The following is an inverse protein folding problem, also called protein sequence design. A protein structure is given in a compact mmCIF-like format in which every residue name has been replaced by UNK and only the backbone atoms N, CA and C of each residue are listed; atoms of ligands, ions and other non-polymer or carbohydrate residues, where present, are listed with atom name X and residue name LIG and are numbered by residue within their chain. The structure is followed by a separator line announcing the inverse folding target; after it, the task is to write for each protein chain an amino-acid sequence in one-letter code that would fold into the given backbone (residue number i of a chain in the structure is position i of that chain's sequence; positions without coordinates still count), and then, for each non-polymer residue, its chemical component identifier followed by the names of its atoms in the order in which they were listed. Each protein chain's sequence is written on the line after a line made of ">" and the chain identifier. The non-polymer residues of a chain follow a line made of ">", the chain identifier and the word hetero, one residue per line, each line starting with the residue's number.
data_IF_838108192758
#
_entry.id   IF_838108192758
#
_cell.length_a   1.000
_cell.length_b   1.000
_cell.length_c   1.000
_cell.angle_alpha   90.00
_cell.angle_beta   90.00
_cell.angle_gamma   90.00
#
_symmetry.space_group_name_H-M   'P 1'
#
loop_
_entity.id
_entity.type
_entity.pdbx_description
1 polymer ?
#
# COMPACT_ATOMS: atom_id res chain seq x y z
N UNK A 1 18.02 -18.78 4.70
CA UNK A 1 18.41 -17.98 5.63
C UNK A 1 17.83 -18.34 6.73
N UNK A 2 19.01 -18.22 8.26
CA UNK A 2 18.38 -18.46 9.79
C UNK A 2 18.19 -17.09 10.35
N UNK A 3 19.08 -16.14 9.71
CA UNK A 3 19.17 -14.93 10.25
C UNK A 3 18.61 -13.77 9.00
N UNK A 4 18.41 -12.74 9.37
CA UNK A 4 17.13 -11.73 8.51
C UNK A 4 18.59 -11.17 7.50
N UNK A 5 18.45 -10.52 5.90
CA UNK A 5 19.67 -10.05 5.64
C UNK A 5 19.92 -8.46 5.93
N UNK A 6 18.90 -7.78 6.35
CA UNK A 6 18.96 -6.45 6.80
C UNK A 6 18.85 -6.11 8.48
N UNK A 7 19.27 -6.94 9.53
CA UNK A 7 19.29 -7.04 10.56
C UNK A 7 20.47 -8.07 11.01
N UNK A 8 20.28 -8.82 10.75
CA UNK A 8 21.02 -10.04 11.77
C UNK A 8 20.13 -11.21 12.30
N UNK A 9 19.22 -10.61 12.92
CA UNK A 9 18.29 -11.53 14.14
C UNK A 9 17.80 -12.33 12.88
N UNK A 10 17.70 -13.37 14.03
CA UNK A 10 16.49 -14.68 13.80
C UNK A 10 15.51 -14.31 12.95
N UNK A 11 15.34 -15.19 11.91
CA UNK A 11 14.30 -14.98 10.66
C UNK A 11 13.37 -16.08 11.51
N UNK A 12 12.11 -15.08 11.75
CA UNK A 12 10.54 -15.48 11.34
C UNK A 12 9.71 -14.93 10.86
N UNK A 13 8.66 -15.34 10.24
CA UNK A 13 7.23 -15.16 9.30
C UNK A 13 6.86 -13.61 10.48
N UNK A 14 6.85 -13.45 11.42
CA UNK A 14 6.80 -12.13 12.12
C UNK A 14 7.57 -11.14 12.15
N UNK A 15 8.95 -11.60 12.09
CA UNK A 15 9.92 -10.75 11.92
C UNK A 15 10.33 -10.06 10.81
N UNK A 16 9.84 -11.17 9.45
CA UNK A 16 10.10 -10.75 7.94
C UNK A 16 8.79 -9.62 7.13
N UNK A 17 7.69 -9.92 8.39
CA UNK A 17 6.67 -9.16 7.76
C UNK A 17 5.97 -7.94 8.82
N UNK A 18 6.83 -7.65 10.07
CA UNK A 18 6.11 -7.12 11.25
C UNK A 18 7.13 -6.32 12.12
N UNK A 19 8.12 -7.17 12.43
CA UNK A 19 8.72 -7.24 13.80
C UNK A 19 10.37 -6.03 13.00
N UNK A 20 10.73 -6.60 12.00
CA UNK A 20 12.18 -5.71 11.00
C UNK A 20 12.09 -4.77 11.27
N UNK A 21 13.19 -3.96 12.10
CA UNK A 21 13.30 -2.21 11.72
C UNK A 21 13.29 -1.46 10.74
N UNK A 22 13.66 -2.35 9.31
CA UNK A 22 13.34 -1.90 8.34
C UNK A 22 11.99 -1.78 7.68
N UNK A 23 10.92 -1.75 8.11
CA UNK A 23 9.18 -2.03 8.11
C UNK A 23 8.83 -0.71 8.32
N UNK A 24 9.41 -0.11 9.59
CA UNK A 24 9.03 1.21 10.38
C UNK A 24 8.52 2.27 9.61
N UNK A 25 9.51 2.66 8.32
CA UNK A 25 8.81 3.57 7.18
C UNK A 25 7.65 3.04 6.51
N UNK A 26 7.78 2.16 6.45
CA UNK A 26 6.02 1.64 5.50
C UNK A 26 4.78 2.18 6.42
N UNK A 27 5.56 0.77 7.99
CA UNK A 27 3.90 1.09 8.71
C UNK A 27 3.74 2.33 9.13
N UNK A 28 4.69 3.40 9.24
CA UNK A 28 4.12 4.93 9.70
C UNK A 28 3.53 5.35 8.29
N UNK A 29 3.95 5.13 6.90
CA UNK A 29 2.92 5.66 6.08
C UNK A 29 1.68 5.17 6.11
N UNK A 30 1.41 3.69 6.17
CA UNK A 30 0.08 2.98 6.36
C UNK A 30 -0.53 3.38 7.36
N UNK A 31 -0.25 3.50 8.52
CA UNK A 31 -0.78 4.51 9.85
C UNK A 31 -1.46 5.67 9.52
N UNK A 32 -0.75 6.62 8.52
CA UNK A 32 -1.19 8.00 8.40
C UNK A 32 -1.97 7.60 7.30
N UNK A 33 -2.08 6.70 6.40
CA UNK A 33 -2.65 6.45 5.28
C UNK A 33 -4.35 5.97 6.14
N UNK A 34 -4.32 5.23 7.00
CA UNK A 34 -5.59 4.02 7.59
C UNK A 34 -5.71 5.74 8.56
N UNK A 35 -5.47 6.39 8.99
CA UNK A 35 -6.33 7.26 9.88
C UNK A 35 -7.06 8.33 8.92
N UNK A 36 -6.04 8.32 7.72
CA UNK A 36 -7.12 9.51 7.08
C UNK A 36 -8.59 8.69 6.32
N UNK A 37 -8.58 7.43 6.42
CA UNK A 37 -9.99 6.39 6.46
C UNK A 37 -10.98 6.52 7.48
N UNK A 38 -10.26 6.78 8.59
CA UNK A 38 -10.74 6.68 10.23
C UNK A 38 -10.38 5.16 10.39
N UNK A 39 -9.65 4.57 10.48
CA UNK A 39 -9.38 3.29 10.57
C UNK A 39 -7.48 3.35 11.41
N UNK A 40 -7.97 2.26 12.34
CA UNK A 40 -6.23 2.00 13.14
C UNK A 40 -5.29 0.68 12.75
N UNK A 41 -4.19 1.34 12.13
CA UNK A 41 -3.48 0.36 11.94
C UNK A 41 -3.19 -0.45 12.99
N UNK A 42 -3.37 -1.64 13.02
CA UNK A 42 -2.74 -2.48 13.98
C UNK A 42 -1.78 -3.95 13.82
N UNK A 43 -1.45 -5.06 14.05
CA UNK A 43 -0.89 -6.32 13.36
C UNK A 43 -1.85 -7.14 12.64
N UNK A 44 -3.01 -6.94 13.63
CA UNK A 44 -4.17 -8.12 12.97
C UNK A 44 -4.57 -7.85 12.05
N UNK A 45 -4.75 -6.30 11.68
CA UNK A 45 -5.36 -6.03 10.83
C UNK A 45 -4.43 -6.66 9.61
N UNK A 46 -3.66 -5.92 9.71
CA UNK A 46 -1.92 -6.08 8.36
C UNK A 46 -2.53 -7.47 8.18
N UNK A 47 -2.34 -8.68 8.97
CA UNK A 47 -2.23 -10.05 8.97
C UNK A 47 -3.53 -10.19 8.03
N UNK A 48 -4.96 -10.00 8.60
CA UNK A 48 -6.29 -10.60 7.75
C UNK A 48 -7.26 -9.44 7.69
N UNK A 49 -6.85 -8.35 7.00
CA UNK A 49 -7.20 -7.69 5.98
C UNK A 49 -8.86 -7.43 6.96
N UNK A 50 -9.35 -6.18 6.09
CA UNK A 50 -10.73 -5.74 6.88
C UNK A 50 -11.85 -6.62 5.97
N UNK A 51 -12.91 -7.06 6.58
CA UNK A 51 -13.96 -7.64 6.21
C UNK A 51 -15.04 -6.68 5.45
N UNK A 52 -14.95 -7.37 4.12
CA UNK A 52 -15.84 -6.30 3.04
C UNK A 52 -17.22 -5.94 3.79
N UNK A 53 -17.65 -4.80 4.05
CA UNK A 53 -19.21 -4.45 4.44
C UNK A 53 -19.76 -3.38 3.26
N UNK A 54 -20.99 -3.69 3.22
CA UNK A 54 -21.51 -3.06 2.09
C UNK A 54 -22.04 -1.26 2.34
N UNK A 55 -21.87 -0.89 3.00
CA UNK A 55 -22.10 0.74 3.45
C UNK A 55 -20.32 1.11 3.24
N UNK A 56 -19.34 0.33 3.42
CA UNK A 56 -17.85 1.21 3.43
C UNK A 56 -17.35 0.15 2.46
N UNK A 57 -17.89 -1.01 1.02
CA UNK A 57 -17.04 -1.65 0.27
C UNK A 57 -16.05 -0.91 -0.34
N UNK A 58 -16.33 0.18 -1.07
CA UNK A 58 -15.12 0.85 -1.47
C UNK A 58 -14.02 0.95 -0.98
N UNK A 59 -14.56 1.56 -0.19
CA UNK A 59 -13.22 1.48 1.57
C UNK A 59 -12.83 0.57 2.24
N UNK A 60 -12.94 -0.45 2.32
CA UNK A 60 -12.87 -1.54 2.56
C UNK A 60 -11.49 -2.78 2.00
N UNK A 61 -12.55 -2.50 0.48
CA UNK A 61 -11.60 -3.30 -0.78
C UNK A 61 -10.19 -2.19 -0.69
N UNK A 62 -10.25 -1.10 -1.29
CA UNK A 62 -9.34 -0.27 -1.57
C UNK A 62 -8.24 -0.77 -0.32
N UNK A 63 -8.45 -0.49 0.96
CA UNK A 63 -7.29 -0.50 1.94
C UNK A 63 -7.07 -1.83 1.95
N UNK A 64 -7.71 -2.95 1.61
CA UNK A 64 -7.46 -4.17 1.34
C UNK A 64 -6.39 -4.66 0.48
N UNK A 65 -6.25 -3.69 -0.87
CA UNK A 65 -5.63 -3.85 -2.00
C UNK A 65 -4.44 -3.00 -1.20
N UNK A 66 -4.45 -1.69 -0.37
CA UNK A 66 -3.08 -1.39 0.08
C UNK A 66 -2.37 -1.99 0.80
N UNK A 67 -3.06 -3.29 2.06
CA UNK A 67 -2.44 -3.69 2.72
C UNK A 67 -1.52 -4.96 2.06
N UNK A 68 -2.17 -5.37 0.65
CA UNK A 68 -1.64 -6.47 -0.08
C UNK A 68 -0.59 -5.74 -0.74
N UNK A 69 -0.37 -4.69 -1.19
CA UNK A 69 0.76 -4.05 -2.11
C UNK A 69 1.76 -4.01 -0.92
N UNK A 70 1.54 -3.70 0.49
CA UNK A 70 2.55 -3.54 1.64
C UNK A 70 3.01 -4.59 1.51
N UNK A 71 2.36 -6.02 2.15
CA UNK A 71 3.14 -7.02 2.27
C UNK A 71 3.41 -7.52 0.43
N UNK A 72 3.19 -7.65 -0.81
CA UNK A 72 4.39 -7.30 -1.83
C UNK A 72 5.47 -6.62 -1.61
N UNK A 73 5.58 -5.10 -1.30
CA UNK A 73 6.56 -4.08 -1.12
C UNK A 73 7.93 -5.24 -0.54
N UNK A 74 7.25 -5.71 1.18
CA UNK A 74 8.11 -6.51 1.81
C UNK A 74 8.56 -7.97 1.47
N UNK A 75 7.72 -8.33 0.75
CA UNK A 75 8.29 -9.80 -0.65
C UNK A 75 9.66 -9.06 -1.41
N UNK A 76 9.15 -7.82 -1.99
CA UNK A 76 9.93 -7.71 -3.51
C UNK A 76 11.38 -7.35 -3.00
N UNK A 77 11.08 -6.64 -1.95
CA UNK A 77 12.35 -5.32 -1.39
C UNK A 77 13.65 -6.66 -0.91
N UNK A 78 12.82 -7.48 -0.12
CA UNK A 78 13.31 -8.73 0.91
C UNK A 78 14.24 -9.42 -0.55
N UNK A 79 13.54 -10.38 -1.57
CA UNK A 79 13.80 -11.15 -2.60
C UNK A 79 14.91 -10.38 -3.33
N UNK A 80 15.17 -9.34 -3.62
CA UNK A 80 16.40 -8.26 -4.45
C UNK A 80 17.45 -8.52 -3.21
N UNK A 81 16.97 -8.22 -1.85
CA UNK A 81 18.20 -7.92 -1.22
C UNK A 81 18.88 -9.15 -1.21
N UNK A 82 18.08 -10.69 -1.38
CA UNK A 82 18.55 -11.22 -1.28
C UNK A 82 19.91 -11.78 -2.27
N UNK A 83 19.31 -11.35 -3.62
CA UNK A 83 19.84 -12.16 -4.84
C UNK A 83 20.58 -11.03 -5.66
N UNK A 84 20.63 -9.98 -5.02
CA UNK A 84 21.97 -8.78 -5.72
C UNK A 84 22.32 -8.02 -4.22
N UNK A 85 21.64 -8.65 -2.86
CA UNK A 85 22.36 -7.67 -1.98
C UNK A 85 22.14 -6.20 -2.22
N UNK A 86 21.16 -5.87 -3.22
CA UNK A 86 20.41 -4.16 -3.20
C UNK A 86 19.93 -3.89 -1.86
N UNK A 87 19.69 -2.57 -1.51
CA UNK A 87 18.69 -2.09 -0.41
C UNK A 87 18.11 -1.74 -1.04
N UNK A 88 16.73 -2.07 -1.24
CA UNK A 88 15.76 -0.84 -1.52
C UNK A 88 14.31 -0.05 -0.61
N UNK A 89 14.05 0.47 -0.37
CA UNK A 89 13.50 1.23 0.33
C UNK A 89 12.24 0.59 0.16
N UNK A 90 11.68 -0.11 1.13
CA UNK A 90 10.18 -0.62 1.22
C UNK A 90 9.00 0.46 0.98
N UNK A 91 8.81 1.53 1.81
CA UNK A 91 7.79 2.52 1.88
C UNK A 91 8.08 2.99 0.74
N UNK A 92 9.20 3.41 -0.25
CA UNK A 92 9.28 4.12 -1.52
C UNK A 92 8.86 2.85 -2.92
N UNK A 93 9.15 1.86 -2.18
CA UNK A 93 8.63 0.45 -3.02
C UNK A 93 7.25 0.74 -3.00
N UNK A 94 6.67 -0.09 -2.18
CA UNK A 94 5.47 0.69 -1.76
C UNK A 94 4.89 2.13 -2.41
N UNK A 95 4.90 2.93 -2.11
CA UNK A 95 4.61 4.37 -2.65
C UNK A 95 4.69 4.46 -3.88
N UNK A 96 6.03 3.94 -5.09
CA UNK A 96 5.78 3.56 -6.42
C UNK A 96 4.58 2.74 -6.52
N UNK A 97 4.54 1.60 -6.20
CA UNK A 97 3.47 0.48 -6.67
C UNK A 97 2.34 1.21 -6.47
N UNK A 98 1.88 2.04 -5.86
CA UNK A 98 0.64 2.62 -5.30
C UNK A 98 0.37 3.99 -6.56
N UNK A 99 0.81 4.82 -6.77
CA UNK A 99 1.10 5.68 -7.62
C UNK A 99 1.05 5.11 -9.47
N UNK A 100 1.99 3.62 -9.40
CA UNK A 100 1.57 3.22 -10.49
C UNK A 100 0.62 2.79 -10.77
N UNK A 101 -0.10 2.04 -9.99
CA UNK A 101 -1.23 1.76 -10.15
C UNK A 101 -2.79 2.56 -10.44
N UNK A 102 -2.65 3.70 -9.79
CA UNK A 102 -3.53 4.71 -9.50
C UNK A 102 -3.31 5.71 -11.20
N UNK A 103 -2.04 5.32 -11.36
CA UNK A 103 -2.18 6.43 -12.91
C UNK A 103 -2.45 5.18 -13.94
N UNK A 104 -2.32 4.22 -13.75
CA UNK A 104 -2.54 3.00 -15.12
C UNK A 104 -4.28 2.57 -14.70
N UNK A 105 -5.29 3.12 -13.48
CA UNK A 105 -6.81 2.70 -13.58
C UNK A 105 -7.24 4.48 -13.72
N UNK A 106 -6.74 5.02 -13.55
CA UNK A 106 -6.96 6.38 -13.94
C UNK A 106 -7.31 6.78 -15.87
N UNK A 107 -5.62 6.40 -16.37
CA UNK A 107 -5.86 6.52 -17.76
C UNK A 107 -6.75 5.53 -18.72
N UNK A 108 -6.65 3.57 -17.49
CA UNK A 108 -7.95 3.20 -18.31
C UNK A 108 -9.34 3.75 -18.34
N UNK A 109 -9.95 4.15 -16.98
CA UNK A 109 -11.01 5.28 -17.00
C UNK A 109 -10.99 6.42 -18.04
N UNK A 110 -10.13 7.02 -17.81
CA UNK A 110 -10.02 8.15 -19.06
C UNK A 110 -10.32 7.94 -20.45
N UNK A 111 -9.75 6.72 -20.85
CA UNK A 111 -10.16 6.33 -22.22
C UNK A 111 -11.11 5.57 -22.15
N UNK A 112 -11.89 4.50 -21.29
CA UNK A 112 -13.09 3.79 -21.43
C UNK A 112 -14.68 5.29 -20.89
N UNK A 113 -14.30 6.27 -20.67
CA UNK A 113 -15.41 7.43 -19.67
C UNK A 113 -15.60 6.48 -18.49
N UNK A 114 -15.05 6.19 -17.84
CA UNK A 114 -15.06 5.51 -16.75
C UNK A 114 -14.71 6.43 -15.28
N UNK A 115 -14.63 7.15 -15.37
CA UNK A 115 -14.33 8.45 -13.88
C UNK A 115 -14.59 7.95 -13.10
N UNK A 116 -16.08 8.63 -13.11
CA UNK A 116 -17.14 8.02 -11.80
C UNK A 116 -16.72 7.16 -11.10
N UNK A 117 -16.60 5.76 -11.77
CA UNK A 117 -15.90 4.49 -11.14
C UNK A 117 -15.05 4.70 -10.05
N UNK A 118 -13.63 5.35 -11.45
CA UNK A 118 -12.61 5.94 -10.59
C UNK A 118 -12.14 6.59 -9.31
N UNK A 119 -13.01 7.65 -9.54
CA UNK A 119 -13.32 8.15 -8.37
C UNK A 119 -13.73 7.72 -7.27
N UNK A 120 -14.91 6.93 -7.05
CA UNK A 120 -15.67 6.29 -6.24
C UNK A 120 -14.30 5.41 -5.76
N UNK A 121 -13.72 4.57 -6.12
CA UNK A 121 -12.50 3.62 -5.86
C UNK A 121 -11.30 4.23 -5.26
N UNK A 122 -11.40 5.32 -6.11
CA UNK A 122 -9.10 5.43 -5.58
C UNK A 122 -9.31 6.80 -5.01
N UNK A 123 -10.37 8.08 -5.60
CA UNK A 123 -10.13 8.93 -4.78
C UNK A 123 -11.09 9.14 -3.69
N UNK A 124 -11.26 8.35 -2.69
CA UNK A 124 -12.56 8.87 -1.56
C UNK A 124 -11.57 9.53 -0.52
N UNK A 125 -12.68 10.77 -0.18
CA UNK A 125 -12.00 12.01 0.92
C UNK A 125 -10.37 12.30 -0.17
N UNK A 126 -9.87 12.46 -0.88
CA UNK A 126 -8.82 12.59 -1.59
C UNK A 126 -7.60 12.38 -0.80
N UNK A 127 -7.82 11.00 -0.27
CA UNK A 127 -7.00 10.39 0.36
C UNK A 127 -5.38 9.90 -0.22
N UNK A 128 -5.90 9.23 -1.61
CA UNK A 128 -4.80 8.77 -2.26
C UNK A 128 -4.23 9.72 -3.49
N UNK A 129 -5.60 10.07 -4.04
CA UNK A 129 -5.32 10.81 -5.28
C UNK A 129 -6.57 11.92 -5.21
N UNK A 130 -6.39 12.83 -5.78
CA UNK A 130 -7.28 13.91 -6.26
C UNK A 130 -8.00 14.21 -8.11
N UNK A 131 -9.14 14.41 -8.64
CA UNK A 131 -9.23 14.32 -9.56
C UNK A 131 -9.49 15.81 -10.34
N UNK A 132 -8.82 16.74 -10.78
CA UNK A 132 -9.47 18.26 -10.85
C UNK A 132 -10.84 18.41 -11.92
N UNK A 133 -11.21 19.66 -11.55
CA UNK A 133 -12.52 19.89 -12.39
C UNK A 133 -11.95 19.49 -14.39
N UNK A 134 -10.78 19.85 -14.09
CA UNK A 134 -10.19 19.82 -15.71
C UNK A 134 -9.76 18.70 -16.12
N UNK A 135 -9.89 17.74 -14.84
CA UNK A 135 -10.25 15.63 -15.50
C UNK A 135 -8.49 15.71 -15.57
N UNK A 136 -7.58 16.66 -14.38
CA UNK A 136 -6.08 15.86 -14.17
C UNK A 136 -6.13 15.07 -12.58
N UNK A 137 -5.25 14.10 -12.37
CA UNK A 137 -5.09 13.36 -11.79
C UNK A 137 -4.02 14.28 -10.98
N UNK A 138 -4.26 14.44 -9.08
CA UNK A 138 -3.42 15.21 -8.44
C UNK A 138 -3.24 13.79 -7.40
N UNK A 139 -1.63 13.03 -7.59
CA UNK A 139 -1.47 12.15 -6.53
C UNK A 139 -1.61 13.11 -4.88
N UNK A 140 -1.73 12.36 -3.81
CA UNK A 140 -1.75 13.02 -2.57
C UNK A 140 -0.67 11.92 -1.70
N UNK A 141 -0.26 10.89 -2.30
CA UNK A 141 0.76 9.93 -1.70
C UNK A 141 2.19 9.92 -1.62
#
# INVERSE_FOLDING_TARGET
>A
PDTCPFCGMRETLAHIYLECARLQPLFQLLLDILLRFWLHFSPHLFIYALPIRGPTKSRDLLVNLLLALAKLAIYKTRVRRLADGGSCDCGAYFRSSVRSRIRAEFLWAASTGSLDAFEEQWAQSGVLCLVSPSGALNLTL
#
